data_IF_372641705071
#
_entry.id   IF_372641705071
#
_cell.length_a   1.000
_cell.length_b   1.000
_cell.length_c   1.000
_cell.angle_alpha   90.00
_cell.angle_beta   90.00
_cell.angle_gamma   90.00
#
_symmetry.space_group_name_H-M   'P 1'
#
loop_
_entity.id
_entity.type
_entity.pdbx_description
1 polymer ?
#
# COMPACT_ATOMS: atom_id res chain seq x y z
N UNK A 1 12.77 19.67 0.66
CA UNK A 1 11.72 18.41 -0.04
C UNK A 1 11.49 18.67 -1.25
N UNK A 2 11.19 17.97 -2.29
CA UNK A 2 10.16 18.38 -2.76
C UNK A 2 8.90 16.76 -3.31
N UNK A 3 7.94 17.35 -3.33
CA UNK A 3 6.95 16.34 -3.76
C UNK A 3 6.02 16.45 -5.31
N UNK A 4 6.46 15.09 -6.07
CA UNK A 4 6.00 15.32 -7.37
C UNK A 4 4.51 14.22 -7.25
N UNK A 5 3.31 14.52 -7.64
CA UNK A 5 2.65 13.55 -8.26
C UNK A 5 2.57 12.88 -9.58
N UNK A 6 2.82 11.42 -10.06
CA UNK A 6 2.55 11.63 -11.66
C UNK A 6 1.53 10.34 -11.91
N UNK A 7 0.75 11.15 -12.77
CA UNK A 7 -0.69 10.09 -12.66
C UNK A 7 -0.34 9.08 -13.76
N UNK A 8 -1.03 7.99 -13.12
CA UNK A 8 -0.53 6.19 -14.00
C UNK A 8 -2.07 6.42 -14.73
N UNK A 9 -2.12 5.05 -15.34
CA UNK A 9 -3.64 4.25 -15.81
C UNK A 9 -4.02 3.81 -14.62
N UNK A 10 -5.80 3.95 -15.19
CA UNK A 10 -6.84 3.26 -14.39
C UNK A 10 -7.14 4.02 -13.19
N UNK A 11 -6.52 5.34 -12.66
CA UNK A 11 -7.00 6.28 -11.53
C UNK A 11 -5.85 5.99 -10.47
N UNK A 12 -4.27 5.45 -11.01
CA UNK A 12 -3.63 4.97 -9.94
C UNK A 12 -2.44 6.72 -9.76
N UNK A 13 -1.94 6.82 -8.66
CA UNK A 13 -0.32 7.63 -9.27
C UNK A 13 0.16 7.05 -8.38
N UNK A 14 1.37 7.36 -8.47
CA UNK A 14 2.68 7.91 -7.74
C UNK A 14 2.85 8.57 -7.13
N UNK A 15 3.11 8.74 -5.91
CA UNK A 15 3.79 10.30 -5.41
C UNK A 15 4.98 10.06 -5.28
N UNK A 16 6.16 11.27 -5.48
CA UNK A 16 7.36 11.12 -5.84
C UNK A 16 8.14 11.72 -4.75
N UNK A 17 8.67 11.83 -3.42
CA UNK A 17 9.37 12.95 -3.01
C UNK A 17 10.65 12.89 -2.82
N UNK A 18 11.26 13.60 -2.94
CA UNK A 18 12.93 14.01 -3.03
C UNK A 18 13.67 15.03 -2.33
N UNK A 19 14.85 14.79 -1.87
CA UNK A 19 15.93 15.52 -1.36
C UNK A 19 17.00 15.10 -1.56
N UNK A 20 18.29 15.63 -1.56
CA UNK A 20 19.32 15.59 -1.74
C UNK A 20 20.05 14.10 -1.70
N UNK A 21 19.42 13.34 -0.47
CA UNK A 21 20.18 12.29 0.42
C UNK A 21 18.88 11.20 -0.48
N UNK A 22 17.84 10.64 -0.61
CA UNK A 22 16.85 9.70 -0.84
C UNK A 22 15.69 10.39 -1.85
N UNK A 23 14.88 9.33 -2.38
CA UNK A 23 14.21 9.26 -3.01
C UNK A 23 12.77 8.19 -2.89
N UNK A 24 11.96 8.95 -2.56
CA UNK A 24 11.10 7.70 -2.07
C UNK A 24 10.18 7.70 -2.80
N UNK A 25 9.13 6.76 -2.98
CA UNK A 25 7.85 6.30 -3.94
C UNK A 25 6.59 6.27 -3.03
N UNK A 26 5.68 6.54 -3.17
CA UNK A 26 4.29 5.42 -2.63
C UNK A 26 3.37 5.75 -4.06
N UNK A 27 2.45 4.57 -4.03
CA UNK A 27 1.12 5.11 -5.13
C UNK A 27 -0.35 4.70 -4.04
N UNK A 28 -1.01 5.43 -4.24
CA UNK A 28 -2.27 5.05 -3.46
C UNK A 28 -3.34 3.77 -3.92
N UNK A 29 -2.73 2.87 -4.43
CA UNK A 29 -3.29 1.73 -4.32
C UNK A 29 -2.22 0.68 -3.38
N UNK A 30 -3.31 1.07 -2.51
CA UNK A 30 -3.18 0.10 -1.31
C UNK A 30 -2.26 0.80 -0.43
N UNK A 31 -2.19 2.23 -0.24
CA UNK A 31 -1.00 3.14 0.49
C UNK A 31 0.01 2.45 0.38
N UNK A 32 0.82 2.48 -0.61
CA UNK A 32 2.00 1.31 -0.72
C UNK A 32 3.45 1.90 -1.02
N UNK A 33 4.58 1.63 -0.25
CA UNK A 33 5.69 2.28 -0.42
C UNK A 33 6.03 1.09 -1.50
N UNK A 34 6.90 2.54 -2.77
CA UNK A 34 7.32 1.23 -4.10
C UNK A 34 8.67 1.30 -4.31
N UNK A 35 9.05 2.54 -3.65
CA UNK A 35 10.85 2.72 -3.82
C UNK A 35 11.37 3.20 -2.81
N UNK A 36 12.53 3.32 -2.51
CA UNK A 36 12.80 4.02 -1.65
C UNK A 36 14.58 3.92 -1.83
N UNK A 37 14.69 5.07 -2.83
CA UNK A 37 16.52 5.29 -2.89
C UNK A 37 17.42 5.94 -2.09
N UNK A 38 18.13 5.05 -1.19
CA UNK A 38 19.21 6.32 -0.82
C UNK A 38 20.34 5.98 -1.62
N UNK A 39 20.70 7.31 -1.47
CA UNK A 39 22.22 7.73 -3.06
C UNK A 39 21.09 6.67 -4.43
N UNK A 40 22.14 5.42 -4.02
CA UNK A 40 22.29 4.71 -5.89
C UNK A 40 21.61 3.48 -5.34
N UNK A 41 21.19 3.30 -4.25
CA UNK A 41 20.60 1.94 -4.02
C UNK A 41 18.72 2.01 -3.47
N UNK A 42 17.98 1.18 -4.15
CA UNK A 42 17.02 0.58 -3.62
C UNK A 42 17.03 -0.33 -2.23
N UNK A 43 15.90 0.60 -1.46
CA UNK A 43 16.89 -0.41 0.08
C UNK A 43 15.23 -1.42 0.49
N UNK A 44 14.12 -1.29 -0.82
CA UNK A 44 12.95 -2.40 -0.26
C UNK A 44 12.61 -2.48 -1.59
N UNK A 45 12.24 -3.77 -1.28
CA UNK A 45 11.54 -4.25 -2.83
C UNK A 45 10.21 -3.75 -3.32
N UNK A 46 9.90 -3.73 -4.44
CA UNK A 46 8.98 -3.34 -5.14
C UNK A 46 8.32 -3.29 -6.96
N UNK A 47 7.46 -2.17 -6.97
CA UNK A 47 7.03 -3.03 -8.20
C UNK A 47 8.39 -3.74 -9.65
N UNK A 48 8.19 -4.24 -10.50
CA UNK A 48 8.92 -4.41 -11.11
C UNK A 48 9.79 -3.77 -12.25
N UNK A 49 9.11 -2.29 -12.26
CA UNK A 49 9.86 -1.55 -13.29
C UNK A 49 9.89 -0.17 -11.48
N UNK A 50 10.70 -0.27 -10.84
CA UNK A 50 10.46 0.15 -9.60
C UNK A 50 9.64 1.44 -9.20
N UNK A 51 10.04 2.63 -9.93
CA UNK A 51 8.79 3.81 -10.09
C UNK A 51 8.87 4.51 -10.67
N UNK A 52 8.51 4.02 -12.45
CA UNK A 52 8.40 4.38 -13.42
C UNK A 52 6.67 4.23 -14.05
N UNK A 53 6.48 3.27 -13.37
CA UNK A 53 4.81 2.54 -13.90
C UNK A 53 4.78 1.37 -12.61
N UNK A 54 3.25 1.34 -12.36
CA UNK A 54 2.78 0.38 -11.09
C UNK A 54 1.80 -0.56 -12.20
N UNK A 55 2.14 -1.96 -11.85
CA UNK A 55 1.48 -2.42 -12.34
C UNK A 55 0.81 -3.63 -11.27
N UNK A 56 -0.79 -3.77 -11.22
CA UNK A 56 -1.59 -4.34 -10.26
C UNK A 56 -1.25 -5.93 -9.71
N UNK A 57 -0.37 -6.45 -10.61
CA UNK A 57 0.12 -8.17 -10.92
C UNK A 57 1.29 -8.13 -10.13
N UNK A 58 1.25 -7.87 -8.54
CA UNK A 58 2.27 -8.01 -7.77
C UNK A 58 1.71 -9.33 -6.56
N UNK A 59 2.22 -10.42 -6.43
CA UNK A 59 2.27 -12.07 -6.16
C UNK A 59 2.02 -11.56 -4.05
N UNK A 60 3.19 -10.98 -3.92
CA UNK A 60 3.76 -10.47 -2.28
C UNK A 60 3.36 -9.65 -2.15
N UNK A 61 2.84 -8.60 -1.98
CA UNK A 61 2.01 -7.56 -1.50
C UNK A 61 3.24 -6.57 -1.14
N UNK A 62 4.14 -6.44 -1.53
CA UNK A 62 5.45 -5.22 -1.10
C UNK A 62 5.29 -4.51 -0.96
N UNK A 63 5.27 -3.41 0.19
CA UNK A 63 4.85 -2.21 0.87
C UNK A 63 3.52 -1.99 1.04
N UNK A 64 2.84 -2.55 0.88
CA UNK A 64 1.34 -2.23 1.12
C UNK A 64 0.67 -1.99 2.79
N UNK A 65 -0.18 -1.76 2.47
CA UNK A 65 -0.81 -1.58 3.37
C UNK A 65 -1.73 -2.58 3.78
N UNK A 66 -1.39 -3.45 4.72
CA UNK A 66 -2.83 -4.80 4.78
C UNK A 66 -3.80 -4.56 5.49
N UNK A 67 -4.73 -4.78 5.12
CA UNK A 67 -5.69 -4.68 6.33
C UNK A 67 -6.97 -5.17 5.73
N UNK A 68 -8.41 -5.42 6.91
CA UNK A 68 -8.38 -4.35 8.31
C UNK A 68 -7.85 -5.42 8.92
N UNK A 69 -7.47 -6.98 8.98
CA UNK A 69 -6.73 -7.74 9.41
C UNK A 69 -5.19 -8.55 8.85
N UNK A 70 -4.39 -8.26 9.34
CA UNK A 70 -3.27 -8.64 9.11
C UNK A 70 -2.42 -10.09 9.24
N UNK A 71 -2.25 -10.77 8.54
CA UNK A 71 -2.46 -12.41 8.79
C UNK A 71 -3.26 -13.04 8.84
N UNK A 72 -3.41 -14.22 9.10
CA UNK A 72 -4.33 -15.22 9.33
C UNK A 72 -5.75 -14.96 10.49
N UNK A 73 -6.46 -15.56 9.82
CA UNK A 73 -7.59 -15.75 11.48
C UNK A 73 -7.76 -17.01 10.63
N UNK A 74 -7.92 -18.19 11.56
CA UNK A 74 -8.08 -19.00 11.75
C UNK A 74 -9.81 -19.50 11.69
N UNK A 75 -9.99 -20.70 10.24
CA UNK A 75 -11.08 -21.32 9.94
C UNK A 75 -11.79 -20.09 9.37
N UNK A 76 -11.53 -18.82 8.47
CA UNK A 76 -11.84 -17.67 8.13
C UNK A 76 -13.20 -17.35 9.16
N UNK A 77 -13.18 -17.13 10.33
CA UNK A 77 -14.48 -17.06 11.62
C UNK A 77 -13.61 -16.64 12.65
N UNK A 78 -14.52 -15.42 13.15
CA UNK A 78 -14.42 -14.86 14.76
C UNK A 78 -15.61 -14.76 15.13
N UNK A 79 -15.39 -14.71 16.54
CA UNK A 79 -16.73 -14.19 17.57
C UNK A 79 -16.42 -13.04 17.97
N UNK A 80 -17.46 -12.03 18.14
CA UNK A 80 -17.07 -10.94 18.24
C UNK A 80 -18.88 -10.29 19.09
N UNK A 81 -18.27 -10.39 20.68
CA UNK A 81 -19.44 -10.21 21.46
C UNK A 81 -20.53 -11.74 21.18
N UNK A 82 -21.89 -12.06 20.99
CA UNK A 82 -22.81 -13.10 20.79
C UNK A 82 -22.94 -13.67 19.51
N UNK A 83 -21.71 -13.06 18.44
CA UNK A 83 -22.34 -12.94 17.02
C UNK A 83 -20.97 -13.87 16.72
N UNK A 84 -21.19 -14.96 15.78
CA UNK A 84 -19.85 -15.42 15.24
C UNK A 84 -19.50 -14.59 13.19
N UNK A 85 -18.81 -13.99 13.05
CA UNK A 85 -18.70 -13.57 11.46
C UNK A 85 -17.65 -14.18 10.74
N UNK A 86 -18.20 -14.89 9.64
CA UNK A 86 -17.56 -15.93 8.56
C UNK A 86 -16.89 -14.50 7.50
N UNK A 87 -15.59 -14.86 7.15
CA UNK A 87 -14.91 -14.36 6.09
C UNK A 87 -14.68 -15.11 5.51
N UNK A 88 -14.19 -14.71 3.94
CA UNK A 88 -13.53 -15.41 3.28
C UNK A 88 -12.46 -16.31 3.57
N UNK A 89 -12.24 -17.42 2.56
CA UNK A 89 -11.40 -18.19 3.02
C UNK A 89 -10.44 -18.43 1.81
N UNK A 90 -9.62 -17.31 1.68
CA UNK A 90 -8.55 -16.65 0.80
C UNK A 90 -7.06 -17.66 0.76
N UNK A 91 -6.77 -18.26 1.71
CA UNK A 91 -5.32 -19.02 2.12
C UNK A 91 -6.22 -20.29 2.69
N UNK A 92 -6.40 -21.05 1.77
CA UNK A 92 -6.88 -22.60 2.46
C UNK A 92 -8.07 -22.09 3.31
N UNK A 93 -8.31 -22.78 4.56
CA UNK A 93 -9.20 -22.45 5.47
C UNK A 93 -9.23 -21.50 6.00
N UNK A 94 -8.05 -20.58 5.77
CA UNK A 94 -8.10 -19.59 6.95
C UNK A 94 -8.18 -18.14 6.03
N UNK A 95 -8.67 -16.99 6.28
CA UNK A 95 -8.70 -15.77 6.18
C UNK A 95 -7.22 -14.65 6.37
N UNK A 96 -6.85 -14.76 4.94
CA UNK A 96 -5.15 -13.69 5.15
C UNK A 96 -6.13 -12.48 4.60
N UNK A 97 -5.20 -11.25 5.29
CA UNK A 97 -4.50 -10.01 4.91
C UNK A 97 -5.72 -9.22 4.47
N UNK A 98 -7.09 -9.36 4.94
CA UNK A 98 -8.23 -9.06 5.06
C UNK A 98 -9.27 -9.63 3.35
N UNK A 99 -9.02 -10.37 2.82
CA UNK A 99 -9.59 -11.14 1.92
C UNK A 99 -9.08 -10.08 0.07
N UNK A 100 -9.87 -11.02 -0.57
CA UNK A 100 -10.40 -10.30 -1.61
C UNK A 100 -10.26 -8.54 -1.74
N UNK A 101 -11.21 -8.78 -0.43
CA UNK A 101 -11.31 -6.85 0.03
C UNK A 101 -10.32 -6.22 0.74
N UNK A 102 -9.27 -6.59 1.00
CA UNK A 102 -7.84 -5.93 1.90
C UNK A 102 -7.81 -4.96 1.27
N UNK A 103 -7.20 -4.03 2.14
CA UNK A 103 -6.79 -2.46 1.86
C UNK A 103 -5.68 -2.42 1.30
N UNK A 104 -4.94 -3.58 0.87
CA UNK A 104 -3.56 -3.28 -0.34
C UNK A 104 -4.58 -3.43 -1.44
N UNK A 105 -5.80 -3.95 -1.52
CA UNK A 105 -5.80 -3.98 -3.12
C UNK A 105 -6.87 -2.56 -3.70
N UNK A 106 -6.99 -2.09 -2.29
CA UNK A 106 -7.83 -0.72 -2.59
C UNK A 106 -7.20 0.40 -3.46
N UNK A 107 -7.62 1.65 -4.21
CA UNK A 107 -7.16 2.68 -4.45
C UNK A 107 -8.09 3.51 -3.18
N UNK A 108 -7.26 4.55 -2.52
CA UNK A 108 -6.79 5.25 -2.03
C UNK A 108 -7.31 6.39 -2.41
N UNK A 109 -8.10 7.36 -1.41
CA UNK A 109 -7.98 9.01 -1.82
C UNK A 109 -6.59 9.67 -1.27
N UNK A 110 -5.81 10.40 -1.19
CA UNK A 110 -5.24 11.18 -0.78
C UNK A 110 -4.75 12.50 -0.47
N UNK A 111 -4.15 13.11 0.67
CA UNK A 111 -3.85 14.77 0.60
C UNK A 111 -2.45 14.70 1.32
N UNK A 112 -1.62 15.47 0.32
CA UNK A 112 -0.03 16.01 0.32
C UNK A 112 -0.19 17.07 1.74
N UNK A 113 0.88 16.93 2.65
CA UNK A 113 0.87 18.59 3.46
C UNK A 113 2.10 18.63 3.42
N UNK A 114 3.00 19.70 2.97
CA UNK A 114 4.45 20.23 2.95
C UNK A 114 4.81 21.24 4.15
N UNK A 115 5.20 20.57 5.27
CA UNK A 115 5.66 21.04 5.98
C UNK A 115 7.58 21.89 6.30
N UNK A 116 7.96 22.77 6.88
CA UNK A 116 9.29 23.23 7.13
C UNK A 116 10.23 21.76 7.41
N UNK A 117 10.89 21.20 6.43
CA UNK A 117 11.43 19.91 6.75
C UNK A 117 10.97 18.21 6.58
N UNK A 118 9.51 18.45 6.17
CA UNK A 118 8.64 16.74 6.29
C UNK A 118 7.43 17.24 5.15
N UNK A 119 7.22 16.28 4.65
CA UNK A 119 6.76 16.08 3.99
C UNK A 119 5.58 14.63 4.36
N UNK A 120 3.95 15.40 4.56
CA UNK A 120 3.26 14.09 4.48
C UNK A 120 2.75 13.72 3.94
N UNK A 121 2.48 12.25 3.42
CA UNK A 121 1.02 11.62 2.67
C UNK A 121 0.05 11.14 3.27
N UNK A 122 -1.63 11.66 3.56
CA UNK A 122 -2.31 10.73 4.20
C UNK A 122 -3.62 10.29 3.14
N UNK A 123 -3.19 9.12 3.34
CA UNK A 123 -4.14 7.98 2.88
C UNK A 123 -5.17 7.50 3.10
N UNK A 124 -6.73 7.87 2.65
CA UNK A 124 -7.83 7.68 3.40
C UNK A 124 -8.86 6.99 2.28
N UNK A 125 -9.21 5.66 2.57
CA UNK A 125 -10.36 4.90 2.17
C UNK A 125 -11.88 4.99 2.90
N UNK A 126 -12.80 4.44 2.28
CA UNK A 126 -13.93 4.31 3.15
C UNK A 126 -13.98 2.65 3.04
#
# INVERSE_FOLDING_TARGET
MISKVEHQRHGLDLIKIDNDDTKIVFTNYGARIVSWKYHDNNIVLGNVVEADEFYFEEPFNFGATIGRYAGRIENASFKLDDDTFQLESNDGQHHLHGGSHGLNRRIFDYEIVDDIGQVKIIFTTT
#
